data_IF_044251889894
#
_entry.id   IF_044251889894
#
_cell.length_a   1.000
_cell.length_b   1.000
_cell.length_c   1.000
_cell.angle_alpha   90.00
_cell.angle_beta   90.00
_cell.angle_gamma   90.00
#
_symmetry.space_group_name_H-M   'P 1'
#
loop_
_entity.id
_entity.type
_entity.pdbx_description
1 polymer ?
#
# COMPACT_ATOMS: atom_id res chain seq x y z
N UNK A 1 -3.62 30.24 -3.50
CA UNK A 1 -2.88 28.67 -2.95
C UNK A 1 -3.44 27.66 -4.08
N UNK A 2 -2.57 27.24 -4.40
CA UNK A 2 -2.90 26.12 -5.41
C UNK A 2 -3.15 24.48 -4.43
N UNK A 3 -3.73 23.96 -4.47
CA UNK A 3 -4.71 22.49 -4.13
C UNK A 3 -3.85 21.86 -4.44
N UNK A 4 -3.25 20.45 -4.07
CA UNK A 4 -2.90 19.03 -4.25
C UNK A 4 -3.75 18.59 -5.85
N UNK A 5 -4.91 18.95 -5.91
CA UNK A 5 -5.69 18.99 -7.38
C UNK A 5 -5.63 19.51 -8.58
N UNK A 6 -4.90 20.44 -8.08
CA UNK A 6 -4.53 21.63 -9.37
C UNK A 6 -5.54 22.79 -8.64
N UNK A 7 -6.77 23.21 -8.17
CA UNK A 7 -7.36 23.69 -7.80
C UNK A 7 -6.79 25.11 -7.59
N UNK A 8 -6.63 26.22 -8.08
CA UNK A 8 -6.30 27.62 -7.31
C UNK A 8 -7.58 28.52 -6.90
N UNK A 9 -6.98 28.77 -5.27
CA UNK A 9 -8.07 29.10 -4.28
C UNK A 9 -7.81 30.57 -4.34
N UNK A 10 -8.40 31.55 -4.62
CA UNK A 10 -8.86 32.87 -4.24
C UNK A 10 -9.64 33.58 -3.12
N UNK A 11 -9.02 33.47 -2.05
CA UNK A 11 -9.88 34.04 -0.62
C UNK A 11 -10.46 35.41 -0.39
N UNK A 12 -11.78 35.70 -0.22
CA UNK A 12 -11.72 37.07 0.12
C UNK A 12 -13.12 37.06 1.48
N UNK A 13 -12.88 38.35 1.76
CA UNK A 13 -14.55 38.45 2.92
C UNK A 13 -15.50 38.46 1.63
N UNK A 14 -16.81 37.92 2.22
CA UNK A 14 -18.26 37.93 1.81
C UNK A 14 -18.38 38.70 1.60
N UNK A 15 -19.30 39.45 0.48
CA UNK A 15 -19.64 40.75 0.80
C UNK A 15 -21.73 40.60 0.94
N UNK A 16 -22.67 41.41 1.72
CA UNK A 16 -23.52 41.58 1.61
C UNK A 16 -24.42 40.53 0.12
N UNK A 17 -24.39 41.22 -0.90
CA UNK A 17 -24.43 40.86 -1.94
C UNK A 17 -24.22 39.07 -2.74
N UNK A 18 -23.33 38.71 -2.26
CA UNK A 18 -22.68 37.70 -1.99
C UNK A 18 -23.62 36.67 -1.31
N UNK A 19 -23.97 37.01 0.13
CA UNK A 19 -24.90 36.30 0.81
C UNK A 19 -26.36 35.94 0.08
N UNK A 20 -26.60 36.81 -0.23
CA UNK A 20 -28.10 36.85 -0.61
C UNK A 20 -28.00 35.90 -1.78
N UNK A 21 -27.22 36.10 -2.89
CA UNK A 21 -27.16 34.87 -3.67
C UNK A 21 -26.86 33.75 -3.44
N UNK A 22 -25.62 33.62 -2.44
CA UNK A 22 -25.33 32.20 -1.90
C UNK A 22 -26.86 31.42 -1.08
N UNK A 23 -27.55 32.24 -0.66
CA UNK A 23 -28.90 31.80 0.06
C UNK A 23 -29.67 31.59 -0.89
N UNK A 24 -29.64 32.47 -2.13
CA UNK A 24 -31.16 31.76 -2.92
C UNK A 24 -30.84 30.93 -4.19
N UNK A 25 -29.29 30.63 -4.20
CA UNK A 25 -28.78 29.85 -5.60
C UNK A 25 -27.90 29.09 -5.40
N UNK A 26 -27.37 29.00 -3.68
CA UNK A 26 -26.19 28.00 -3.05
C UNK A 26 -25.84 26.60 -4.60
N UNK A 27 -26.20 25.93 -4.78
CA UNK A 27 -25.79 24.91 -6.13
C UNK A 27 -25.80 26.02 -7.40
N UNK A 28 -26.28 26.58 -7.60
CA UNK A 28 -25.72 27.50 -9.00
C UNK A 28 -23.86 27.90 -8.65
N UNK A 29 -24.13 28.57 -7.43
CA UNK A 29 -22.71 29.16 -6.95
C UNK A 29 -21.51 28.10 -6.76
N UNK A 30 -22.21 26.93 -6.37
CA UNK A 30 -21.08 26.19 -6.42
C UNK A 30 -20.62 25.62 -7.07
N UNK A 31 -21.62 25.12 -8.53
CA UNK A 31 -21.43 24.62 -9.94
C UNK A 31 -20.38 26.13 -10.41
N UNK A 32 -20.47 27.07 -9.96
CA UNK A 32 -19.66 28.16 -10.53
C UNK A 32 -18.18 28.62 -10.04
N UNK A 33 -18.03 26.80 -9.45
CA UNK A 33 -16.83 27.15 -8.33
C UNK A 33 -16.44 28.03 -7.22
N UNK A 34 -17.55 28.31 -6.70
CA UNK A 34 -17.64 29.47 -5.30
C UNK A 34 -17.78 28.02 -4.27
N UNK A 35 -16.81 28.84 -2.76
CA UNK A 35 -16.73 27.88 -1.93
C UNK A 35 -17.55 28.87 -0.94
N UNK A 36 -17.63 28.61 0.54
CA UNK A 36 -17.55 29.16 1.78
C UNK A 36 -16.74 28.48 2.55
N UNK A 37 -16.06 28.87 3.57
CA UNK A 37 -15.36 28.70 4.65
C UNK A 37 -15.55 29.31 5.58
N UNK A 38 -15.15 28.74 6.76
CA UNK A 38 -15.15 29.44 8.44
C UNK A 38 -13.42 29.44 8.50
N UNK A 39 -12.41 30.57 8.38
CA UNK A 39 -11.33 30.73 9.16
C UNK A 39 -10.81 31.37 9.58
N UNK A 40 -10.33 31.62 11.25
CA UNK A 40 -10.12 31.67 11.89
C UNK A 40 -11.20 33.10 12.77
N UNK A 41 -12.51 32.08 12.49
CA UNK A 41 -13.48 33.06 13.04
C UNK A 41 -14.04 33.92 12.48
N UNK A 42 -13.34 33.96 10.99
CA UNK A 42 -14.48 34.84 9.94
C UNK A 42 -14.68 34.12 8.59
N UNK A 43 -15.90 34.45 7.81
CA UNK A 43 -16.40 33.87 6.88
C UNK A 43 -15.24 34.38 5.40
N UNK A 44 -15.00 33.34 4.78
CA UNK A 44 -14.53 33.47 3.67
C UNK A 44 -14.51 32.92 2.33
N UNK A 45 -15.13 33.55 1.27
CA UNK A 45 -15.53 33.00 -0.61
C UNK A 45 -13.75 32.58 -0.71
N UNK A 46 -14.11 31.23 -1.20
CA UNK A 46 -12.96 30.88 -2.03
C UNK A 46 -13.45 30.63 -3.31
N UNK A 47 -13.09 31.01 -4.40
CA UNK A 47 -13.38 30.84 -6.01
C UNK A 47 -12.38 29.81 -6.25
N UNK A 48 -12.82 28.76 -6.84
CA UNK A 48 -12.32 27.46 -7.28
C UNK A 48 -12.49 27.57 -8.71
N UNK A 49 -11.19 27.56 -9.41
CA UNK A 49 -10.84 27.46 -10.71
C UNK A 49 -10.62 25.82 -10.78
N UNK A 50 -11.76 24.95 -11.62
CA UNK A 50 -11.36 23.75 -11.93
C UNK A 50 -10.15 23.68 -12.87
N UNK A 51 -9.17 22.61 -12.48
CA UNK A 51 -8.47 22.11 -13.81
C UNK A 51 -8.89 22.19 -14.73
N UNK A 52 -7.96 22.55 -16.34
CA UNK A 52 -8.48 21.80 -17.76
C UNK A 52 -8.80 20.59 -17.48
N UNK A 53 -9.60 20.18 -18.46
CA UNK A 53 -10.15 18.60 -18.72
C UNK A 53 -8.16 17.99 -19.28
N UNK A 54 -8.03 19.29 -20.19
CA UNK A 54 -6.76 18.35 -20.56
C UNK A 54 -5.40 18.41 -19.77
N UNK A 55 -5.78 19.51 -18.58
CA UNK A 55 -4.57 18.82 -17.73
C UNK A 55 -4.82 18.03 -16.84
N UNK A 56 -5.91 18.01 -16.45
CA UNK A 56 -6.65 16.55 -16.09
C UNK A 56 -5.98 15.33 -16.69
N UNK A 57 -6.06 15.04 -17.87
CA UNK A 57 -5.83 14.23 -18.68
C UNK A 57 -4.12 14.08 -18.57
N UNK A 58 -3.75 14.88 -18.81
CA UNK A 58 -2.19 14.83 -18.78
C UNK A 58 -1.65 14.67 -17.50
N UNK A 59 -2.40 14.62 -16.69
CA UNK A 59 -1.80 14.11 -15.21
C UNK A 59 -2.22 12.37 -14.94
N UNK A 60 -3.22 12.39 -15.83
CA UNK A 60 -3.46 10.90 -15.96
C UNK A 60 -2.56 10.55 -16.58
N UNK A 61 -2.23 10.70 -17.60
CA UNK A 61 -1.42 10.09 -18.94
C UNK A 61 0.03 9.76 -17.74
N UNK A 62 0.44 10.82 -16.92
CA UNK A 62 2.38 11.26 -16.57
C UNK A 62 1.63 9.92 -15.15
N UNK A 63 0.50 9.46 -14.79
CA UNK A 63 0.36 8.19 -13.88
C UNK A 63 0.33 7.06 -14.42
N UNK A 64 0.78 6.86 -16.10
CA UNK A 64 0.81 5.74 -16.69
C UNK A 64 1.98 5.36 -17.41
N UNK A 65 2.54 6.57 -17.46
CA UNK A 65 4.13 6.40 -18.51
C UNK A 65 4.71 5.62 -17.99
N UNK A 66 5.67 4.84 -19.33
CA UNK A 66 6.02 3.63 -18.94
C UNK A 66 7.45 4.06 -19.33
N UNK A 67 7.97 5.18 -19.49
CA UNK A 67 9.08 5.86 -19.50
C UNK A 67 9.07 7.83 -19.06
N UNK A 68 10.06 8.37 -18.89
CA UNK A 68 10.08 9.49 -18.65
C UNK A 68 12.21 9.84 -19.09
N UNK A 69 11.92 10.96 -19.89
CA UNK A 69 13.41 11.73 -20.34
C UNK A 69 13.63 12.61 -18.90
N UNK A 70 14.18 11.91 -17.67
CA UNK A 70 14.51 12.49 -17.06
C UNK A 70 16.03 12.03 -16.35
N UNK A 71 16.88 13.08 -16.01
CA UNK A 71 18.12 12.59 -15.34
C UNK A 71 18.22 12.74 -13.75
N UNK A 72 18.00 11.45 -13.18
CA UNK A 72 17.87 10.94 -11.81
C UNK A 72 19.44 10.44 -11.23
N UNK A 73 19.85 10.92 -10.44
CA UNK A 73 21.43 10.11 -9.82
C UNK A 73 21.34 8.87 -9.38
N UNK A 74 21.84 8.71 -10.31
CA UNK A 74 22.03 6.61 -9.54
C UNK A 74 23.45 6.03 -9.29
N UNK A 75 24.10 5.58 -8.55
CA UNK A 75 25.25 4.82 -8.53
C UNK A 75 25.63 4.33 -9.43
N UNK A 76 27.24 4.60 -9.41
CA UNK A 76 27.96 3.77 -10.63
C UNK A 76 27.35 2.20 -11.02
N UNK A 77 27.42 1.99 -11.78
CA UNK A 77 27.12 0.46 -13.05
C UNK A 77 25.70 0.00 -12.39
N UNK A 78 24.50 0.85 -11.19
CA UNK A 78 23.03 0.65 -11.97
C UNK A 78 22.66 1.56 -12.84
N UNK A 79 21.37 1.50 -13.08
CA UNK A 79 20.58 2.25 -13.54
C UNK A 79 18.93 1.88 -13.20
N UNK A 80 18.30 2.76 -13.27
CA UNK A 80 16.85 3.19 -13.05
C UNK A 80 16.04 2.23 -14.69
N UNK A 81 14.89 1.53 -14.59
CA UNK A 81 14.16 0.84 -15.74
C UNK A 81 13.46 1.97 -16.32
N UNK A 82 13.17 1.92 -17.46
CA UNK A 82 12.57 3.03 -17.85
C UNK A 82 11.27 3.76 -16.83
N UNK A 83 10.32 2.76 -17.00
CA UNK A 83 8.96 2.76 -15.75
C UNK A 83 9.26 3.30 -14.11
N UNK A 84 10.64 2.84 -14.29
CA UNK A 84 11.03 3.13 -12.41
C UNK A 84 11.27 5.22 -12.82
N UNK A 85 12.24 5.51 -14.06
CA UNK A 85 12.48 6.82 -14.06
C UNK A 85 10.69 7.30 -14.20
N UNK A 86 9.85 6.91 -14.98
CA UNK A 86 8.52 7.87 -15.05
C UNK A 86 8.57 7.76 -13.69
N UNK A 87 7.51 6.76 -13.19
CA UNK A 87 7.73 6.68 -11.36
C UNK A 87 8.32 7.66 -10.32
N UNK A 88 9.51 7.81 -10.71
CA UNK A 88 10.34 8.88 -10.21
C UNK A 88 9.71 10.17 -10.22
N UNK A 89 9.61 10.48 -11.82
CA UNK A 89 9.26 12.23 -12.50
C UNK A 89 7.78 12.09 -11.86
N UNK A 90 7.15 11.05 -11.66
CA UNK A 90 6.03 11.60 -11.41
C UNK A 90 6.06 12.01 -9.75
N UNK A 91 6.27 11.09 -9.07
CA UNK A 91 6.48 11.42 -7.61
C UNK A 91 7.35 13.56 -7.66
N UNK A 92 8.38 13.00 -8.10
CA UNK A 92 8.93 15.00 -7.78
C UNK A 92 8.47 16.13 -8.33
N UNK A 93 7.22 15.34 -9.06
CA UNK A 93 6.37 16.65 -9.06
C UNK A 93 5.09 17.33 -8.48
N UNK A 94 5.14 16.24 -7.19
CA UNK A 94 4.24 16.08 -6.27
C UNK A 94 4.79 16.02 -4.67
N UNK A 95 4.05 16.40 -3.73
CA UNK A 95 4.99 16.45 -2.52
C UNK A 95 3.83 15.16 -1.90
N UNK A 96 3.09 14.68 -2.45
CA UNK A 96 2.69 13.06 -1.93
C UNK A 96 2.44 12.16 -2.91
N UNK A 97 2.48 11.31 -2.80
CA UNK A 97 2.39 10.13 -3.85
C UNK A 97 2.35 8.66 -3.45
N UNK A 98 1.22 8.09 -3.92
CA UNK A 98 1.09 6.56 -3.55
C UNK A 98 1.60 5.54 -4.58
N UNK A 99 2.23 5.14 -4.79
CA UNK A 99 3.30 4.03 -5.76
C UNK A 99 2.33 2.34 -5.78
N UNK A 100 1.60 2.84 -6.44
CA UNK A 100 0.38 1.70 -6.61
C UNK A 100 0.60 0.40 -7.89
N UNK A 101 2.25 0.65 -8.52
CA UNK A 101 2.52 -0.45 -9.16
C UNK A 101 2.47 -2.33 -8.30
N UNK A 102 2.16 -2.63 -9.71
CA UNK A 102 1.87 -4.27 -9.31
C UNK A 102 3.49 -5.08 -8.90
N UNK A 103 3.45 -5.75 -8.03
CA UNK A 103 4.42 -6.04 -6.94
C UNK A 103 5.52 -6.58 -8.33
N UNK A 104 7.07 -6.38 -7.82
CA UNK A 104 8.24 -6.81 -8.30
C UNK A 104 8.28 -5.39 -9.48
N UNK A 105 7.58 -4.48 -9.82
CA UNK A 105 8.07 -3.60 -10.43
C UNK A 105 8.79 -2.45 -9.99
N UNK A 106 10.00 -2.87 -8.37
CA UNK A 106 10.84 -2.47 -7.77
C UNK A 106 10.35 -0.80 -7.30
N UNK A 107 9.02 -0.62 -6.47
CA UNK A 107 8.67 0.27 -5.76
C UNK A 107 10.05 0.88 -4.52
N UNK A 108 10.36 0.15 -3.98
CA UNK A 108 11.57 0.17 -3.40
C UNK A 108 12.60 1.38 -3.87
N UNK A 109 13.19 0.68 -5.43
CA UNK A 109 14.26 1.65 -5.93
C UNK A 109 13.69 2.61 -6.34
N UNK A 110 12.47 3.38 -6.93
CA UNK A 110 11.39 4.16 -6.99
C UNK A 110 11.28 5.23 -6.12
N UNK A 111 11.66 4.56 -4.68
CA UNK A 111 11.52 5.51 -3.71
C UNK A 111 13.02 6.20 -2.95
N UNK A 112 13.72 5.22 -3.30
CA UNK A 112 15.24 5.11 -3.09
C UNK A 112 15.35 6.53 -4.26
N UNK A 113 15.14 6.19 -5.51
CA UNK A 113 15.48 7.12 -6.57
C UNK A 113 14.88 8.91 -6.12
N UNK A 114 13.62 8.91 -5.64
CA UNK A 114 13.51 10.19 -5.30
C UNK A 114 14.01 10.45 -4.17
N UNK A 115 14.69 10.13 -3.41
CA UNK A 115 15.82 10.42 -2.13
C UNK A 115 16.97 10.45 -2.58
N UNK A 116 17.37 10.20 -4.13
CA UNK A 116 18.51 10.65 -4.64
C UNK A 116 18.52 12.07 -4.99
N UNK A 117 17.38 12.20 -5.91
CA UNK A 117 16.81 13.37 -6.38
C UNK A 117 16.79 15.11 -5.49
N UNK A 118 15.79 14.18 -4.27
CA UNK A 118 15.29 15.15 -3.58
C UNK A 118 16.23 15.98 -2.43
N UNK A 119 17.25 14.79 -2.18
CA UNK A 119 18.47 15.12 -1.09
C UNK A 119 17.77 15.40 0.17
N UNK A 120 16.22 14.78 0.63
CA UNK A 120 15.68 15.48 1.79
C UNK A 120 16.57 15.07 3.13
N UNK A 121 17.05 16.10 3.95
CA UNK A 121 17.66 16.15 5.43
C UNK A 121 17.88 14.78 6.33
N UNK A 122 16.50 14.18 6.22
CA UNK A 122 16.15 13.59 7.36
C UNK A 122 14.49 12.61 6.63
N UNK A 123 15.22 11.07 6.65
CA UNK A 123 14.47 10.43 6.03
C UNK A 123 13.69 9.27 6.79
N UNK A 124 12.21 9.00 7.03
CA UNK A 124 11.46 7.56 7.52
C UNK A 124 11.15 6.87 6.63
N UNK A 125 11.64 5.53 7.04
CA UNK A 125 11.45 4.40 6.42
C UNK A 125 10.35 3.50 7.45
N UNK A 126 8.93 3.57 7.09
CA UNK A 126 8.24 3.02 8.11
C UNK A 126 7.90 1.15 6.82
N UNK A 127 7.72 0.32 7.28
CA UNK A 127 8.01 -0.96 6.93
C UNK A 127 7.10 -2.28 7.36
N UNK A 128 7.07 -3.30 7.16
CA UNK A 128 6.61 -4.62 8.03
C UNK A 128 8.19 -5.21 8.39
N UNK A 129 8.16 -5.67 9.74
CA UNK A 129 9.33 -5.80 10.54
C UNK A 129 10.35 -6.53 9.68
N UNK A 130 9.47 -7.80 9.12
CA UNK A 130 10.45 -8.80 7.98
C UNK A 130 11.49 -7.48 6.64
N UNK A 131 11.01 -6.37 6.76
CA UNK A 131 11.77 -6.06 5.60
C UNK A 131 12.36 -4.94 5.85
N UNK A 132 12.80 -4.58 7.20
CA UNK A 132 13.68 -3.11 7.72
C UNK A 132 15.42 -4.05 7.07
N UNK A 133 15.97 -4.70 7.15
CA UNK A 133 16.92 -4.84 6.56
C UNK A 133 17.11 -5.18 5.23
N UNK A 134 16.29 -5.71 4.34
CA UNK A 134 16.06 -5.34 2.93
C UNK A 134 15.97 -3.88 2.71
N UNK A 135 15.24 -2.76 3.20
CA UNK A 135 15.10 -1.70 3.19
C UNK A 135 16.70 -1.18 3.41
N UNK A 136 17.35 -1.62 4.83
CA UNK A 136 19.01 -1.03 4.75
C UNK A 136 19.96 -1.72 3.65
N UNK A 137 19.82 -2.76 3.16
CA UNK A 137 20.81 -2.89 2.14
C UNK A 137 20.24 -2.61 1.06
N UNK A 138 19.19 -2.24 0.55
CA UNK A 138 18.80 -1.47 -0.79
C UNK A 138 18.82 0.12 -0.92
N UNK A 139 18.51 0.41 0.24
CA UNK A 139 19.39 2.09 0.91
C UNK A 139 20.94 1.76 0.68
N UNK A 140 21.65 1.10 1.08
CA UNK A 140 22.94 1.01 0.90
C UNK A 140 23.57 0.94 -0.56
N UNK A 141 22.68 0.15 -1.54
CA UNK A 141 22.83 -0.07 -2.59
C UNK A 141 22.57 0.80 -3.58
N UNK A 142 21.62 1.69 -3.85
CA UNK A 142 21.15 2.26 -4.54
C UNK A 142 20.98 3.92 -3.61
N UNK A 143 21.37 4.37 -2.54
CA UNK A 143 22.10 5.93 -2.46
C UNK A 143 23.14 6.26 -3.28
N UNK A 144 23.06 7.64 -3.47
CA UNK A 144 24.30 8.17 -4.09
C UNK A 144 25.25 8.93 -3.29
N UNK A 145 25.03 9.07 -2.16
CA UNK A 145 25.60 9.72 -1.18
C UNK A 145 25.94 9.10 0.19
N UNK A 146 27.04 8.99 0.86
CA UNK A 146 27.01 8.00 2.01
C UNK A 146 25.93 8.49 3.24
N UNK A 147 25.05 7.94 3.65
CA UNK A 147 24.26 8.35 4.94
C UNK A 147 24.19 7.14 5.73
N UNK A 148 24.02 7.39 6.91
CA UNK A 148 23.74 7.12 8.18
C UNK A 148 22.23 6.29 8.20
N UNK A 149 22.06 4.93 8.43
CA UNK A 149 20.84 4.27 8.40
C UNK A 149 20.60 3.03 9.88
N UNK A 150 19.72 3.95 10.25
CA UNK A 150 19.46 3.23 11.96
C UNK A 150 18.39 2.74 11.60
N UNK A 151 18.19 1.42 12.40
CA UNK A 151 17.22 0.67 12.28
C UNK A 151 16.61 0.48 13.68
N UNK A 152 15.57 0.71 13.93
CA UNK A 152 14.69 1.06 15.29
C UNK A 152 13.96 -0.13 15.32
N UNK A 153 14.30 -1.36 16.48
CA UNK A 153 14.16 -2.26 17.14
C UNK A 153 12.89 -2.05 18.29
N UNK A 154 12.00 -3.45 18.63
CA UNK A 154 11.28 -2.82 19.77
C UNK A 154 11.75 -3.02 21.22
N UNK A 155 12.88 -3.30 21.67
CA UNK A 155 12.85 -3.72 22.71
C UNK A 155 14.12 -2.83 23.71
N UNK A 156 12.97 -1.51 23.99
CA UNK A 156 13.67 -0.40 24.56
C UNK A 156 15.18 0.46 24.03
N UNK A 157 15.28 0.48 22.54
CA UNK A 157 16.48 1.01 22.03
C UNK A 157 16.03 2.57 22.34
N UNK A 158 17.15 3.78 22.72
CA UNK A 158 16.41 5.24 22.59
C UNK A 158 16.40 5.39 21.15
N UNK A 159 15.73 6.11 20.58
CA UNK A 159 15.38 6.65 19.33
C UNK A 159 16.75 7.93 18.99
N UNK A 160 17.13 7.51 17.42
CA UNK A 160 18.43 8.22 17.04
C UNK A 160 18.15 9.84 17.46
N UNK A 161 18.73 10.58 17.75
CA UNK A 161 18.66 12.07 18.40
C UNK A 161 18.69 12.94 16.67
N UNK A 162 19.69 12.31 15.78
CA UNK A 162 19.93 13.06 15.17
C UNK A 162 19.87 12.27 13.53
N UNK A 163 18.99 11.51 13.02
CA UNK A 163 18.97 10.65 12.45
C UNK A 163 19.29 11.10 10.72
N UNK A 164 19.98 10.50 9.95
CA UNK A 164 19.72 10.81 8.53
C UNK A 164 18.74 9.96 8.11
N UNK A 165 18.75 8.82 8.09
CA UNK A 165 17.15 7.84 7.34
C UNK A 165 17.02 6.80 8.81
N UNK A 166 16.15 6.39 9.15
CA UNK A 166 15.49 5.63 10.01
C UNK A 166 14.53 5.28 9.53
N UNK A 167 14.76 3.58 9.54
CA UNK A 167 14.21 2.62 9.12
C UNK A 167 12.97 1.83 10.61
N UNK A 168 11.86 1.66 10.81
CA UNK A 168 11.31 1.12 11.96
C UNK A 168 10.13 0.55 11.01
N UNK A 169 9.30 -0.60 12.11
CA UNK A 169 8.60 -1.55 12.03
C UNK A 169 7.02 -0.71 12.08
N UNK A 170 5.61 -1.04 12.27
CA UNK A 170 4.82 -0.62 12.13
C UNK A 170 4.46 -0.64 13.59
N UNK A 171 5.41 -2.33 14.27
CA UNK A 171 4.41 -2.33 15.85
C UNK A 171 4.78 -1.44 16.88
N UNK A 172 6.16 -0.88 16.45
CA UNK A 172 6.74 0.14 17.73
C UNK A 172 6.59 1.00 16.95
N UNK A 173 5.47 1.87 16.05
CA UNK A 173 5.95 3.53 16.03
C UNK A 173 4.76 3.67 16.96
N UNK A 174 3.62 3.19 17.77
CA UNK A 174 3.41 3.87 19.06
C UNK A 174 4.03 4.02 19.78
N UNK A 175 5.13 3.36 20.49
CA UNK A 175 6.41 3.58 21.00
C UNK A 175 7.18 4.71 21.38
N UNK A 176 7.13 5.39 19.58
CA UNK A 176 7.99 6.11 19.70
C UNK A 176 6.77 7.47 19.20
N UNK A 177 6.19 7.44 19.01
CA UNK A 177 5.13 7.97 18.78
C UNK A 177 5.43 9.48 19.49
N UNK A 178 5.97 10.15 20.52
CA UNK A 178 6.50 11.54 20.70
C UNK A 178 7.91 11.85 19.71
N UNK A 179 8.93 11.17 19.69
CA UNK A 179 9.99 11.31 18.72
C UNK A 179 9.44 11.41 16.98
N UNK A 180 8.84 10.65 16.77
CA UNK A 180 7.93 10.31 15.52
C UNK A 180 6.82 12.09 14.99
N UNK A 181 6.54 12.00 15.73
CA UNK A 181 5.42 13.19 16.35
C UNK A 181 5.98 14.91 16.35
N UNK A 182 7.03 14.49 16.94
CA UNK A 182 7.65 15.78 17.30
C UNK A 182 8.45 16.71 16.46
N UNK A 183 8.72 15.97 15.42
CA UNK A 183 9.59 16.63 14.38
C UNK A 183 9.08 16.71 12.83
N UNK A 184 9.40 17.57 12.01
CA UNK A 184 8.97 17.66 10.77
C UNK A 184 10.18 16.63 9.80
N UNK A 185 9.69 16.04 9.06
CA UNK A 185 10.32 15.00 8.26
C UNK A 185 10.93 15.22 6.97
N UNK A 186 12.18 15.16 6.29
CA UNK A 186 12.24 16.11 4.73
C UNK A 186 11.39 14.79 3.97
N UNK A 187 11.38 13.35 4.38
CA UNK A 187 10.75 12.36 3.33
C UNK A 187 10.10 11.20 4.38
N UNK A 188 8.91 11.05 4.47
CA UNK A 188 8.23 9.72 4.67
C UNK A 188 8.17 9.11 3.72
N UNK A 189 8.66 7.46 4.01
CA UNK A 189 7.93 6.68 3.27
C UNK A 189 7.25 5.25 4.18
N UNK A 190 6.09 4.90 3.41
CA UNK A 190 5.16 4.09 4.08
C UNK A 190 5.27 2.95 3.40
N UNK A 191 5.99 1.74 3.31
CA UNK A 191 5.86 0.92 2.64
C UNK A 191 4.97 -0.64 3.02
N UNK A 192 4.45 -1.00 2.47
CA UNK A 192 2.64 -1.89 2.09
C UNK A 192 2.10 -1.11 3.00
N UNK A 193 1.85 0.40 2.58
CA UNK A 193 1.17 0.90 2.82
C UNK A 193 -0.63 0.33 3.30
N UNK A 194 -1.13 -0.72 2.48
CA UNK A 194 -2.72 -1.04 3.05
C UNK A 194 -2.48 -2.05 4.26
N UNK A 195 -1.09 -1.69 5.00
CA UNK A 195 -1.14 -1.97 6.43
C UNK A 195 -1.80 -1.18 7.25
N UNK A 196 -1.95 0.14 6.89
CA UNK A 196 -2.86 1.02 7.11
C UNK A 196 -4.19 1.23 6.81
N UNK A 197 -5.04 0.29 6.07
CA UNK A 197 -6.15 0.17 5.58
C UNK A 197 -7.22 0.48 6.80
N UNK A 198 -7.45 0.07 8.32
CA UNK A 198 -7.89 0.47 9.42
C UNK A 198 -7.92 1.42 9.84
N UNK A 199 -8.55 2.69 9.80
CA UNK A 199 -8.39 3.86 10.33
C UNK A 199 -8.28 3.92 12.01
N UNK A 200 -9.09 2.85 12.50
CA UNK A 200 -9.47 2.60 14.44
C UNK A 200 -7.83 1.65 14.61
N UNK A 201 -7.07 1.14 13.97
CA UNK A 201 -5.82 0.20 14.34
C UNK A 201 -4.66 1.54 14.77
N UNK A 202 -3.96 1.22 16.10
CA UNK A 202 -2.93 1.86 16.65
C UNK A 202 -1.81 1.99 15.80
N UNK A 203 -1.17 0.93 15.13
CA UNK A 203 -0.50 1.57 13.97
C UNK A 203 -0.79 2.27 13.13
N UNK A 204 -2.11 2.65 12.25
CA UNK A 204 -2.82 3.52 11.34
C UNK A 204 -2.46 5.01 12.10
N UNK A 205 -3.19 4.68 12.75
CA UNK A 205 -3.09 6.00 13.82
C UNK A 205 -1.71 6.51 13.95
N UNK A 206 -0.78 5.79 14.49
CA UNK A 206 0.78 6.38 14.50
C UNK A 206 1.31 6.38 13.31
N UNK A 207 1.33 5.65 12.35
CA UNK A 207 1.55 5.81 10.87
C UNK A 207 1.20 7.48 9.88
N UNK A 208 -0.09 7.54 10.12
CA UNK A 208 -0.59 8.55 9.48
C UNK A 208 -0.87 10.02 10.47
N UNK A 209 -0.20 9.69 10.92
CA UNK A 209 0.12 11.31 12.40
C UNK A 209 1.63 11.96 11.93
N UNK A 210 2.25 10.82 11.21
CA UNK A 210 3.85 11.87 10.75
C UNK A 210 3.75 12.84 9.73
N UNK A 211 4.39 13.75 10.27
CA UNK A 211 4.46 15.03 9.18
C UNK A 211 5.61 14.95 8.89
N UNK A 212 5.75 15.60 7.08
CA UNK A 212 6.69 15.65 6.39
C UNK A 212 6.72 16.60 5.02
N UNK A 213 7.55 17.27 4.63
CA UNK A 213 7.51 17.29 3.14
C UNK A 213 7.37 17.03 2.62
N UNK A 214 7.87 15.77 2.54
CA UNK A 214 7.32 14.96 1.59
C UNK A 214 6.74 13.24 1.29
N UNK A 215 5.72 12.62 1.23
CA UNK A 215 5.43 11.39 1.33
C UNK A 215 5.40 10.45 0.58
N UNK A 216 5.58 9.36 0.88
CA UNK A 216 5.22 8.23 -0.08
C UNK A 216 4.89 7.25 0.46
N UNK A 217 3.83 7.09 -0.25
CA UNK A 217 3.17 5.14 0.10
C UNK A 217 3.45 4.47 -0.73
N UNK A 218 3.67 3.58 -0.46
CA UNK A 218 4.17 2.09 -1.09
C UNK A 218 3.22 0.56 -1.16
N UNK A 219 2.55 0.64 -2.09
CA UNK A 219 1.53 -0.50 -1.46
C UNK A 219 1.44 -1.60 -3.78
N UNK A 220 1.61 -2.49 -3.58
CA UNK A 220 0.96 -3.50 -4.94
C UNK A 220 -0.40 -3.88 -4.83
N UNK A 221 -1.17 -3.28 -3.84
CA UNK A 221 -2.61 -3.62 -3.91
C UNK A 221 -3.13 -2.36 -3.21
N UNK A 222 -3.40 -1.28 -3.77
CA UNK A 222 -3.88 0.27 -3.34
C UNK A 222 -5.42 -0.22 -2.92
N UNK A 223 -5.81 -0.57 -3.65
CA UNK A 223 -7.74 -1.50 -3.18
C UNK A 223 -7.86 -2.42 -3.34
N UNK A 224 -7.55 -2.97 -1.82
CA UNK A 224 -7.34 -4.56 -1.93
C UNK A 224 -8.55 -5.41 -2.33
N UNK A 225 -9.96 -4.43 -1.08
CA UNK A 225 -11.36 -5.60 -1.49
C UNK A 225 -11.84 -4.64 -1.44
N UNK A 226 -12.23 -3.13 -0.98
CA UNK A 226 -13.37 -1.55 -0.59
C UNK A 226 -12.19 -0.94 -0.67
N UNK A 227 -13.16 0.71 -1.27
CA UNK A 227 -13.00 1.87 -1.70
C UNK A 227 -12.68 2.24 -0.12
N UNK A 228 -13.31 2.22 0.91
CA UNK A 228 -13.77 2.77 2.11
C UNK A 228 -12.31 2.11 3.12
N UNK A 229 -11.39 1.11 2.30
CA UNK A 229 -10.00 0.60 2.72
C UNK A 229 -8.60 1.62 2.59
N UNK A 230 -8.98 2.03 1.03
CA UNK A 230 -7.92 3.59 0.56
C UNK A 230 -7.99 4.66 1.53
N UNK A 231 -9.17 4.92 1.70
CA UNK A 231 -9.62 6.41 2.41
C UNK A 231 -8.68 7.12 3.11
N UNK A 232 -7.87 6.23 4.18
CA UNK A 232 -7.07 6.77 4.99
C UNK A 232 -5.74 7.06 4.81
N UNK A 233 -5.47 6.16 3.74
CA UNK A 233 -4.13 7.04 2.71
C UNK A 233 -4.73 7.44 2.02
N UNK A 234 -5.62 7.89 1.10
CA UNK A 234 -5.86 8.84 0.05
C UNK A 234 -5.90 10.04 0.88
N UNK A 235 -6.36 10.18 2.19
CA UNK A 235 -6.91 11.30 2.83
C UNK A 235 -5.39 12.00 3.80
N UNK A 236 -4.47 10.79 3.83
CA UNK A 236 -3.59 11.39 4.71
C UNK A 236 -2.61 11.71 3.81
N UNK A 237 -2.20 11.46 1.82
CA UNK A 237 -1.84 12.23 0.90
C UNK A 237 -2.61 13.38 0.71
N UNK A 238 -3.80 13.23 0.29
CA UNK A 238 -4.36 14.97 -0.18
C UNK A 238 -5.62 14.53 1.09
N UNK A 239 -5.45 15.40 1.50
CA UNK A 239 -6.60 15.88 2.75
C UNK A 239 -7.90 16.71 2.26
N UNK A 240 -7.65 17.79 1.88
CA UNK A 240 -8.50 18.66 0.97
C UNK A 240 -9.39 18.06 0.00
N UNK A 241 -9.00 16.86 -0.82
CA UNK A 241 -9.64 16.39 -1.48
C UNK A 241 -10.26 14.73 -1.04
N UNK A 242 -9.72 14.04 -0.37
CA UNK A 242 -10.19 12.83 0.18
C UNK A 242 -10.67 12.59 2.19
N UNK A 243 -9.63 13.71 2.55
CA UNK A 243 -9.78 13.92 4.10
C UNK A 243 -11.08 13.78 5.01
N UNK A 244 -12.03 14.30 4.20
CA UNK A 244 -13.58 14.10 4.84
C UNK A 244 -13.86 12.37 4.04
N UNK A 245 -14.04 11.73 5.28
CA UNK A 245 -14.86 10.51 5.72
C UNK A 245 -16.01 10.11 4.50
N UNK A 246 -17.01 11.11 5.17
CA UNK A 246 -18.16 10.91 4.80
C UNK A 246 -18.52 11.29 3.18
N UNK A 247 -18.30 12.26 2.67
CA UNK A 247 -17.85 13.02 1.42
C UNK A 247 -17.25 11.85 0.43
N UNK A 248 -16.70 11.37 0.88
CA UNK A 248 -15.90 9.91 0.38
C UNK A 248 -16.83 8.48 0.29
N UNK A 249 -17.25 8.41 0.91
CA UNK A 249 -18.00 6.94 1.44
C UNK A 249 -19.74 7.26 0.73
N UNK A 250 -19.48 8.67 0.93
CA UNK A 250 -21.01 8.39 0.13
C UNK A 250 -21.05 8.26 -1.51
N UNK A 251 -19.54 8.86 -1.94
CA UNK A 251 -19.44 9.39 -3.42
C UNK A 251 -18.93 7.60 -3.70
N UNK A 252 -18.20 6.84 -2.83
CA UNK A 252 -16.86 5.99 -3.77
C UNK A 252 -17.83 4.69 -2.89
N UNK A 253 -18.28 4.45 -1.73
CA UNK A 253 -18.76 3.55 -0.89
C UNK A 253 -19.79 2.81 -1.00
N UNK A 254 -20.65 3.20 -2.06
CA UNK A 254 -22.18 2.63 -1.81
C UNK A 254 -22.74 3.11 -0.65
N UNK A 255 -22.69 4.55 0.09
CA UNK A 255 -23.22 4.38 1.81
C UNK A 255 -24.69 4.03 1.32
N UNK A 256 -25.12 3.40 2.45
CA UNK A 256 -26.10 3.25 2.86
C UNK A 256 -26.48 2.84 3.91
N UNK A 257 -27.81 3.62 4.49
CA UNK A 257 -28.16 3.69 6.00
C UNK A 257 -29.42 2.70 6.14
N UNK A 258 -29.06 1.60 6.84
CA UNK A 258 -29.50 0.46 7.44
C UNK A 258 -30.29 0.71 8.85
N UNK A 259 -31.04 -0.37 9.12
CA UNK A 259 -31.57 -0.28 10.81
C UNK A 259 -30.59 -0.28 12.11
N UNK A 260 -28.70 -0.95 11.33
CA UNK A 260 -28.13 -0.74 12.26
C UNK A 260 -27.05 0.42 11.77
N UNK A 261 -27.16 1.57 10.86
CA UNK A 261 -26.62 2.86 11.15
C UNK A 261 -26.28 2.66 9.70
N UNK A 262 -24.79 3.29 9.54
CA UNK A 262 -24.13 3.26 7.89
C UNK A 262 -23.57 2.00 7.42
N UNK A 263 -23.94 1.86 6.19
CA UNK A 263 -22.93 0.56 5.95
C UNK A 263 -22.00 1.42 4.42
N UNK A 264 -20.73 1.12 4.70
CA UNK A 264 -19.67 1.72 3.80
C UNK A 264 -18.92 0.41 3.01
N UNK A 265 -19.56 -0.54 3.28
CA UNK A 265 -19.03 -2.44 2.42
C UNK A 265 -18.73 -1.90 1.44
N UNK A 266 -19.92 -1.47 0.52
CA UNK A 266 -19.98 -1.54 -1.02
C UNK A 266 -19.18 -0.43 -1.90
N UNK A 267 -19.16 -0.35 -3.13
CA UNK A 267 -18.51 0.48 -4.20
C UNK A 267 -19.41 0.60 -5.16
N UNK A 268 -19.08 2.34 -5.17
CA UNK A 268 -19.48 2.73 -6.40
C UNK A 268 -18.52 4.13 -7.15
N UNK A 269 -19.17 4.96 -8.62
CA UNK A 269 -18.03 5.80 -8.74
C UNK A 269 -16.36 5.45 -8.73
N UNK A 270 -15.97 3.92 -9.46
CA UNK A 270 -15.04 3.36 -9.11
C UNK A 270 -14.32 4.04 -10.69
N UNK A 271 -14.85 4.83 -11.85
CA UNK A 271 -14.06 5.23 -12.55
C UNK A 271 -13.67 6.63 -12.09
N UNK A 272 -14.79 7.36 -11.76
CA UNK A 272 -14.40 8.40 -10.98
C UNK A 272 -13.17 8.64 -10.21
N UNK A 273 -13.20 7.47 -9.18
CA UNK A 273 -12.04 7.64 -8.05
C UNK A 273 -10.79 7.61 -8.51
N UNK A 274 -10.89 6.51 -9.76
CA UNK A 274 -9.81 6.15 -10.45
C UNK A 274 -9.10 7.49 -10.86
N UNK A 275 -9.38 8.27 -11.54
CA UNK A 275 -9.51 9.80 -12.09
C UNK A 275 -8.89 10.53 -11.37
N UNK A 276 -9.74 10.25 -10.36
CA UNK A 276 -8.94 11.40 -8.88
C UNK A 276 -7.85 10.89 -8.46
N UNK A 277 -7.46 9.87 -8.25
CA UNK A 277 -6.40 9.71 -7.61
C UNK A 277 -5.06 9.62 -8.63
N UNK A 278 -5.40 9.30 -9.68
CA UNK A 278 -4.66 9.06 -11.07
C UNK A 278 -4.27 10.59 -11.18
N UNK A 279 -4.95 11.51 -11.38
CA UNK A 279 -4.41 13.10 -11.23
C UNK A 279 -4.18 13.29 -10.29
N UNK A 280 -4.24 13.35 -8.88
CA UNK A 280 -3.74 14.02 -7.81
C UNK A 280 -2.28 13.08 -7.25
N UNK A 281 -2.62 11.73 -7.10
CA UNK A 281 -1.62 10.44 -6.20
C UNK A 281 -0.96 9.47 -6.11
N UNK A 282 -2.11 9.13 -7.35
CA UNK A 282 -1.43 7.67 -7.60
C UNK A 282 -0.68 7.48 -9.04
N UNK A 283 0.54 6.59 -9.16
CA UNK A 283 0.90 6.44 -9.96
C UNK A 283 0.82 4.62 -9.93
N UNK A 284 0.71 4.29 -10.82
CA UNK A 284 -0.11 2.34 -11.48
C UNK A 284 0.34 2.08 -12.57
N UNK A 285 1.28 0.82 -12.84
CA UNK A 285 1.35 0.35 -14.11
C UNK A 285 1.33 -1.18 -13.50
N UNK A 286 1.17 -1.93 -14.32
CA UNK A 286 0.89 -3.21 -14.76
C UNK A 286 2.21 -3.72 -15.33
N UNK A 287 2.45 -5.40 -14.79
CA UNK A 287 3.76 -6.05 -15.45
C UNK A 287 3.84 -5.80 -17.00
N UNK A 288 2.43 -6.54 -17.30
CA UNK A 288 2.09 -6.43 -18.95
C UNK A 288 2.32 -5.11 -19.43
N UNK A 289 2.29 -4.00 -19.07
CA UNK A 289 2.50 -2.96 -19.55
C UNK A 289 4.10 -2.35 -19.51
N UNK A 290 4.78 -3.14 -18.89
CA UNK A 290 5.84 -2.07 -18.75
C UNK A 290 7.33 -3.36 -18.80
N UNK A 291 6.66 -4.84 -18.72
CA UNK A 291 7.67 -5.79 -19.04
C UNK A 291 7.34 -7.06 -20.39
N UNK A 292 8.25 -6.79 -21.05
CA UNK A 292 7.83 -7.22 -22.48
C UNK A 292 8.47 -8.45 -22.53
N UNK A 293 9.65 -8.85 -21.96
CA UNK A 293 10.35 -9.95 -21.49
C UNK A 293 9.84 -11.10 -20.61
N UNK A 294 8.88 -10.42 -19.87
CA UNK A 294 8.05 -12.15 -18.71
C UNK A 294 7.36 -12.65 -19.60
N UNK A 295 7.35 -14.21 -19.65
CA UNK A 295 6.88 -15.47 -19.41
C UNK A 295 5.01 -15.04 -19.32
N UNK A 296 3.77 -15.51 -20.37
CA UNK A 296 3.02 -15.23 -19.65
C UNK A 296 2.69 -16.17 -18.32
N UNK A 297 2.04 -15.65 -17.05
CA UNK A 297 1.89 -16.29 -16.03
C UNK A 297 0.79 -17.83 -16.80
N UNK A 298 1.63 -18.87 -16.37
CA UNK A 298 0.49 -20.43 -16.15
C UNK A 298 0.22 -20.99 -15.11
N UNK A 299 -1.22 -20.88 -15.00
CA UNK A 299 -1.36 -21.85 -13.86
C UNK A 299 -2.17 -23.10 -14.45
N UNK A 300 -1.24 -23.89 -13.56
CA UNK A 300 -1.98 -25.33 -13.63
C UNK A 300 -2.30 -26.16 -12.59
N UNK A 301 -3.19 -26.58 -12.97
CA UNK A 301 -3.99 -28.09 -11.67
C UNK A 301 -3.33 -29.21 -11.78
N UNK A 302 -2.87 -30.11 -10.43
CA UNK A 302 -2.44 -31.25 -11.03
C UNK A 302 -2.67 -31.99 -9.96
N UNK A 303 -3.43 -32.54 -10.71
CA UNK A 303 -4.42 -33.98 -9.72
C UNK A 303 -3.52 -34.95 -9.50
N UNK A 304 -3.17 -35.17 -8.44
CA UNK A 304 -2.28 -36.21 -7.39
C UNK A 304 -3.00 -37.55 -7.88
N UNK A 305 -2.46 -38.41 -8.33
CA UNK A 305 -2.63 -39.54 -8.27
C UNK A 305 -2.25 -40.43 -7.79
N UNK A 306 -2.83 -41.62 -7.01
CA UNK A 306 -2.19 -43.05 -6.36
C UNK A 306 -2.12 -43.05 -4.85
N UNK A 307 -3.11 -42.31 -4.11
CA UNK A 307 -3.06 -41.99 -2.85
C UNK A 307 -4.90 -42.02 -2.78
N UNK A 308 -5.24 -43.17 -1.78
CA UNK A 308 -6.40 -43.41 -1.28
C UNK A 308 -7.02 -42.15 -0.06
N UNK A 309 -7.50 -41.07 -0.93
CA UNK A 309 -7.87 -39.65 0.32
C UNK A 309 -9.49 -39.60 0.62
N UNK A 310 -10.08 -41.13 -0.40
CA UNK A 310 -12.03 -41.41 -0.22
C UNK A 310 -12.15 -40.92 1.25
N UNK A 311 -11.19 -41.56 2.29
CA UNK A 311 -11.80 -41.25 3.45
C UNK A 311 -11.64 -39.63 4.12
N UNK A 312 -10.39 -38.72 3.79
CA UNK A 312 -10.38 -37.73 4.33
C UNK A 312 -11.39 -36.59 3.28
N UNK A 313 -11.68 -37.27 2.03
CA UNK A 313 -12.48 -36.02 1.36
C UNK A 313 -13.91 -36.48 2.06
N UNK A 314 -14.46 -37.75 2.40
CA UNK A 314 -15.09 -37.97 3.08
C UNK A 314 -15.78 -37.66 4.09
N UNK A 315 -14.13 -36.82 5.52
CA UNK A 315 -14.21 -36.26 6.67
C UNK A 315 -14.42 -34.82 6.38
N UNK A 316 -13.67 -34.09 4.95
CA UNK A 316 -13.81 -32.98 4.54
C UNK A 316 -15.44 -32.60 4.09
N UNK A 317 -15.82 -33.54 3.45
CA UNK A 317 -17.14 -33.04 3.17
C UNK A 317 -18.33 -33.10 4.45
N UNK A 318 -18.03 -33.74 5.13
CA UNK A 318 -19.02 -34.29 6.86
C UNK A 318 -18.30 -33.10 7.25
N UNK A 319 -17.81 -32.70 7.36
CA UNK A 319 -16.95 -31.42 8.40
C UNK A 319 -17.68 -30.18 7.78
N UNK A 320 -17.61 -29.81 5.88
CA UNK A 320 -17.93 -28.69 5.51
C UNK A 320 -19.79 -28.79 5.59
N UNK A 321 -20.45 -29.86 6.12
CA UNK A 321 -21.74 -30.25 6.04
C UNK A 321 -22.61 -29.64 7.35
N UNK A 322 -21.44 -30.23 8.35
CA UNK A 322 -21.51 -29.70 10.06
C UNK A 322 -21.32 -28.56 9.78
N UNK A 323 -20.69 -27.43 9.19
CA UNK A 323 -20.88 -25.83 8.99
C UNK A 323 -22.13 -24.86 9.42
N UNK A 324 -23.21 -25.73 8.90
CA UNK A 324 -24.82 -25.63 9.28
C UNK A 324 -25.71 -25.54 10.82
N UNK A 325 -24.80 -26.50 11.34
CA UNK A 325 -25.33 -27.09 13.01
C UNK A 325 -24.58 -27.01 13.87
N UNK A 326 -23.16 -26.23 13.78
CA UNK A 326 -22.38 -26.25 15.48
C UNK A 326 -21.47 -24.92 15.56
N UNK A 327 -21.01 -24.71 17.03
CA UNK A 327 -20.38 -23.53 16.69
C UNK A 327 -19.10 -22.97 16.03
N UNK A 328 -18.89 -21.89 15.81
CA UNK A 328 -17.58 -21.29 14.84
C UNK A 328 -16.03 -22.05 15.42
N UNK A 329 -15.76 -22.31 16.12
CA UNK A 329 -14.66 -22.23 17.31
C UNK A 329 -14.62 -23.90 16.85
N UNK A 330 -15.40 -24.72 17.61
CA UNK A 330 -15.31 -26.51 17.35
C UNK A 330 -14.98 -26.71 15.25
N UNK A 331 -16.01 -25.73 14.83
CA UNK A 331 -15.50 -26.34 13.05
C UNK A 331 -14.33 -25.39 12.54
N UNK A 332 -13.77 -24.59 13.51
CA UNK A 332 -12.26 -24.29 13.02
C UNK A 332 -11.41 -25.14 12.96
N UNK A 333 -11.42 -26.05 14.46
CA UNK A 333 -10.55 -27.47 14.76
C UNK A 333 -10.52 -28.57 14.22
N UNK A 334 -11.55 -29.11 13.96
CA UNK A 334 -12.51 -30.18 13.06
C UNK A 334 -11.55 -29.99 11.58
N UNK A 335 -12.26 -28.70 10.95
CA UNK A 335 -11.60 -28.70 9.55
C UNK A 335 -10.03 -28.46 8.89
N UNK A 336 -9.19 -28.12 10.21
CA UNK A 336 -8.33 -27.90 10.29
C UNK A 336 -7.27 -28.65 10.16
N UNK A 337 -8.05 -30.07 11.29
CA UNK A 337 -7.34 -31.20 11.33
C UNK A 337 -7.61 -32.25 10.47
N UNK A 338 -8.66 -32.44 9.45
CA UNK A 338 -8.94 -33.12 8.37
C UNK A 338 -7.89 -32.24 6.76
N UNK A 339 -8.03 -31.20 6.76
CA UNK A 339 -6.66 -30.45 6.03
C UNK A 339 -5.50 -30.64 6.30
N UNK A 340 -4.96 -30.64 7.53
CA UNK A 340 -4.00 -31.25 7.81
C UNK A 340 -3.44 -32.42 6.99
N UNK A 341 -4.38 -33.73 7.79
CA UNK A 341 -3.95 -34.94 7.31
C UNK A 341 -4.16 -35.21 5.87
N UNK A 342 -5.10 -34.54 5.20
CA UNK A 342 -4.46 -34.47 3.18
C UNK A 342 -3.60 -33.68 3.30
N UNK A 343 -2.87 -32.47 3.76
CA UNK A 343 -2.03 -32.36 3.62
C UNK A 343 -0.54 -33.15 3.59
N UNK A 344 -0.54 -33.89 4.76
CA UNK A 344 0.53 -34.68 4.67
C UNK A 344 0.42 -36.41 4.14
N UNK A 345 -0.75 -36.47 3.60
CA UNK A 345 -1.44 -37.42 3.03
C UNK A 345 -0.84 -37.32 1.13
N UNK A 346 -0.60 -36.28 1.02
CA UNK A 346 -0.22 -35.33 0.03
C UNK A 346 1.59 -35.73 -0.50
N UNK A 347 1.76 -35.83 0.63
CA UNK A 347 3.94 -35.69 0.82
C UNK A 347 4.45 -36.54 -0.58
N UNK A 348 4.14 -37.89 -0.18
CA UNK A 348 4.37 -38.44 -1.09
C UNK A 348 4.64 -38.29 -2.48
N UNK A 349 3.14 -38.39 -3.46
CA UNK A 349 2.80 -37.65 -4.45
C UNK A 349 3.26 -36.07 -4.95
N UNK A 350 3.44 -35.45 -4.07
CA UNK A 350 4.14 -33.92 -4.19
C UNK A 350 5.76 -34.47 -4.64
N UNK A 351 6.33 -35.37 -3.74
CA UNK A 351 7.89 -35.66 -4.03
C UNK A 351 8.23 -36.31 -4.86
N UNK A 352 7.02 -36.82 -5.43
CA UNK A 352 7.24 -37.67 -6.77
C UNK A 352 7.20 -36.77 -8.47
N UNK A 353 6.67 -35.90 -7.31
CA UNK A 353 6.12 -34.97 -8.71
C UNK A 353 7.05 -33.78 -8.82
N UNK A 354 8.00 -33.53 -7.69
CA UNK A 354 8.75 -32.10 -7.51
C UNK A 354 10.14 -33.03 -7.65
N UNK A 355 10.57 -34.17 -8.19
CA UNK A 355 11.45 -35.18 -8.01
C UNK A 355 11.40 -35.05 -10.27
N UNK A 356 10.68 -35.00 -10.18
CA UNK A 356 10.87 -34.71 -11.66
C UNK A 356 10.93 -33.49 -12.78
N UNK A 357 11.33 -32.43 -11.98
CA UNK A 357 11.57 -30.81 -11.91
C UNK A 357 12.34 -31.00 -12.00
N UNK A 358 13.51 -29.65 -12.83
CA UNK A 358 14.97 -29.91 -13.45
C UNK A 358 15.25 -28.59 -12.75
N UNK A 359 14.44 -27.50 -12.64
CA UNK A 359 14.65 -26.19 -12.07
C UNK A 359 14.80 -25.77 -11.06
N UNK A 360 15.10 -24.70 -10.49
CA UNK A 360 14.69 -24.19 -9.20
C UNK A 360 12.96 -23.93 -8.97
N UNK A 361 12.36 -24.54 -7.72
CA UNK A 361 11.26 -24.18 -7.89
C UNK A 361 10.73 -23.72 -6.05
N UNK A 362 9.65 -22.96 -5.91
CA UNK A 362 9.45 -22.67 -4.26
C UNK A 362 7.98 -22.90 -3.92
N UNK A 363 8.20 -24.23 -2.87
CA UNK A 363 6.97 -24.76 -2.76
C UNK A 363 6.33 -24.05 -1.15
N UNK A 364 5.44 -23.95 -1.50
CA UNK A 364 4.19 -23.67 -0.46
C UNK A 364 3.48 -24.51 0.10
N UNK A 365 3.92 -24.89 1.76
CA UNK A 365 2.78 -25.57 2.39
C UNK A 365 2.10 -24.63 3.43
N UNK A 366 1.22 -25.28 4.12
CA UNK A 366 0.41 -24.74 5.41
C UNK A 366 0.89 -25.01 6.62
N UNK A 367 1.05 -26.51 6.70
CA UNK A 367 1.29 -26.81 8.20
C UNK A 367 3.39 -27.01 8.12
N UNK A 368 3.51 -26.78 9.16
CA UNK A 368 4.97 -26.60 9.57
C UNK A 368 5.61 -28.22 9.36
N UNK A 369 5.37 -29.45 9.46
CA UNK A 369 5.56 -30.83 9.86
C UNK A 369 5.67 -30.96 8.00
N UNK A 370 4.23 -30.90 7.25
CA UNK A 370 4.93 -30.89 5.94
C UNK A 370 5.91 -29.82 4.76
N UNK A 371 5.96 -28.95 5.66
CA UNK A 371 7.06 -28.52 5.05
C UNK A 371 8.40 -29.00 5.40
N UNK A 372 9.04 -29.24 6.42
CA UNK A 372 9.67 -29.91 7.34
C UNK A 372 9.75 -31.31 5.84
N UNK A 373 8.89 -32.32 6.26
CA UNK A 373 8.82 -33.26 5.92
C UNK A 373 8.89 -33.48 4.30
N UNK A 374 9.11 -32.13 3.30
CA UNK A 374 9.33 -31.90 1.91
C UNK A 374 10.55 -31.86 1.95
N UNK A 375 11.45 -30.99 3.25
CA UNK A 375 12.21 -30.28 3.33
C UNK A 375 13.78 -31.51 2.92
N UNK A 376 13.24 -31.91 4.16
CA UNK A 376 14.58 -33.14 4.11
C UNK A 376 14.41 -34.09 3.23
N UNK A 377 13.41 -34.35 2.60
CA UNK A 377 14.01 -35.25 1.33
C UNK A 377 14.35 -34.56 0.24
N UNK A 378 14.05 -33.32 0.15
CA UNK A 378 14.37 -32.09 -1.08
C UNK A 378 15.61 -32.11 -0.56
N UNK A 379 16.47 -31.89 0.32
CA UNK A 379 17.64 -31.09 1.27
C UNK A 379 17.31 -29.42 0.72
N UNK A 380 15.81 -28.98 1.34
CA UNK A 380 15.95 -27.86 0.58
C UNK A 380 15.95 -26.76 1.87
N UNK A 381 16.22 -25.72 1.65
CA UNK A 381 15.74 -24.17 2.39
C UNK A 381 14.66 -24.59 3.04
N UNK A 382 14.13 -24.18 3.77
CA UNK A 382 12.91 -23.76 4.47
C UNK A 382 13.10 -22.14 5.39
N UNK A 383 11.85 -21.37 4.93
CA UNK A 383 11.04 -20.60 5.58
C UNK A 383 10.19 -20.52 6.09
N UNK A 384 9.93 -20.83 7.71
CA UNK A 384 8.95 -20.43 8.21
C UNK A 384 8.90 -19.41 9.30
N UNK A 385 7.40 -18.95 10.30
CA UNK A 385 7.65 -18.23 11.26
C UNK A 385 8.48 -18.70 12.54
N UNK A 386 9.12 -19.52 12.32
CA UNK A 386 9.72 -19.55 13.69
C UNK A 386 11.01 -18.95 13.15
N UNK A 387 11.53 -19.06 11.91
CA UNK A 387 13.16 -18.13 11.54
C UNK A 387 13.39 -16.86 12.34
N UNK A 388 14.29 -16.28 12.63
CA UNK A 388 14.97 -14.71 12.76
C UNK A 388 14.58 -13.91 11.34
N UNK A 389 14.86 -13.12 11.49
CA UNK A 389 15.07 -11.86 10.23
C UNK A 389 16.72 -11.90 9.59
N UNK A 390 17.23 -12.50 10.13
CA UNK A 390 18.88 -12.73 9.67
C UNK A 390 18.94 -14.12 9.34
N UNK A 391 18.34 -15.09 9.56
CA UNK A 391 18.12 -16.06 9.20
C UNK A 391 16.78 -16.48 7.61
N UNK A 392 16.17 -16.19 7.74
CA UNK A 392 15.29 -15.22 6.57
C UNK A 392 16.11 -14.54 5.23
N UNK A 393 16.72 -14.15 5.85
CA UNK A 393 18.05 -13.53 4.66
C UNK A 393 19.38 -14.14 4.09
N UNK A 394 19.43 -15.69 4.89
CA UNK A 394 20.70 -16.42 4.45
C UNK A 394 20.33 -17.13 3.84
N UNK A 395 18.70 -17.77 4.04
CA UNK A 395 17.77 -18.46 2.67
C UNK A 395 17.75 -18.20 1.96
#
# INVERSE_FOLDING_TARGET
>A
MELADGRTVRSAAPTPEFWEVWRSRKDAVKAAGYGVSKFEGAWQVSEWTRPDAAEVEARVEASRATDAAIDIPVPDGLAYLPFQRAGIAYALGRDATLFGDEMGLGKTIQAIGVINATRPETVLVVCPASLKLNWRNELRRWLVDARDIDIVNGGGEVFPSYPDIVVINYDVLAKHAAELHGRQWGLVIIDEAHYCKNPKAKRTKAALAIQADRKLLLTGTPIPNRPVELQPLAGYLAPEKFGDFFRFAKRYCGAERNNWGWDFSGASNLPDLQEQLRSSILVRRLKADVLDELPPKQRQVIVLDGADYREELRLEKLAEAALEVTSPEVRFEELSEVRHRLAVAKVPAILEHLKGIDHPVVVFAHHKDVVRALADELDAVTLTGDHTTEERQAA
#
